data_IF_520525113242
#
_entry.id   IF_520525113242
#
_cell.length_a   1.000
_cell.length_b   1.000
_cell.length_c   1.000
_cell.angle_alpha   90.00
_cell.angle_beta   90.00
_cell.angle_gamma   90.00
#
_symmetry.space_group_name_H-M   'P 1'
#
loop_
_entity.id
_entity.type
_entity.pdbx_description
1 polymer ?
#
# COMPACT_ATOMS: atom_id res chain seq x y z
N UNK A 1 -23.67 3.90 -23.00
CA UNK A 1 -21.54 3.79 -23.31
C UNK A 1 -21.26 4.35 -22.00
N UNK A 2 -20.48 4.19 -21.03
CA UNK A 2 -19.55 4.89 -20.06
C UNK A 2 -18.50 5.13 -20.48
N UNK A 3 -17.76 6.26 -20.38
CA UNK A 3 -16.54 6.44 -20.94
C UNK A 3 -15.35 5.83 -20.14
N UNK A 4 -14.52 5.40 -20.47
CA UNK A 4 -14.12 3.83 -20.26
C UNK A 4 -12.28 4.32 -19.83
N UNK A 5 -12.27 6.05 -18.91
CA UNK A 5 -11.02 6.54 -18.90
C UNK A 5 -11.50 7.23 -17.30
N UNK A 6 -11.88 6.43 -16.72
CA UNK A 6 -11.58 7.45 -15.32
C UNK A 6 -9.83 7.34 -14.99
N UNK A 7 -9.39 8.31 -15.10
CA UNK A 7 -7.86 8.16 -14.53
C UNK A 7 -8.02 7.93 -13.40
N UNK A 8 -6.62 6.86 -13.34
CA UNK A 8 -5.92 6.58 -12.05
C UNK A 8 -5.78 7.94 -11.20
N UNK A 9 -6.31 8.51 -10.69
CA UNK A 9 -6.16 9.77 -9.61
C UNK A 9 -5.19 8.89 -8.60
N UNK A 10 -3.91 9.09 -8.77
CA UNK A 10 -2.70 8.35 -8.01
C UNK A 10 -2.96 8.93 -5.97
N UNK A 11 -3.75 8.40 -5.50
CA UNK A 11 -3.62 8.73 -4.18
C UNK A 11 -2.37 9.52 -3.55
N UNK A 12 -3.06 10.59 -2.41
CA UNK A 12 -1.82 10.75 -2.31
C UNK A 12 -1.13 9.35 -0.98
N UNK A 13 0.04 9.15 -0.79
CA UNK A 13 0.04 7.74 -0.70
C UNK A 13 -0.26 7.91 1.20
N UNK A 14 -0.79 7.90 2.48
CA UNK A 14 -1.09 8.03 3.23
C UNK A 14 -0.72 7.28 3.99
N UNK A 15 0.68 7.52 4.12
CA UNK A 15 2.11 7.04 4.42
C UNK A 15 2.85 7.57 4.92
N UNK A 16 2.91 8.70 4.51
CA UNK A 16 4.12 9.98 4.47
C UNK A 16 4.34 10.65 5.64
N UNK A 17 4.44 9.63 7.25
CA UNK A 17 5.30 9.71 7.55
C UNK A 17 6.42 9.00 7.51
N UNK A 18 7.45 8.88 6.90
CA UNK A 18 8.41 8.22 7.09
C UNK A 18 9.15 9.20 8.17
N UNK A 19 8.53 8.44 9.49
CA UNK A 19 9.61 8.44 10.25
C UNK A 19 10.82 7.84 9.94
N UNK A 20 12.26 8.31 9.65
CA UNK A 20 13.32 7.81 9.39
C UNK A 20 13.40 6.33 9.22
N UNK A 21 13.08 5.77 8.09
CA UNK A 21 13.13 4.42 7.81
C UNK A 21 14.61 4.46 7.94
N UNK A 22 15.74 4.91 7.86
CA UNK A 22 17.32 4.69 7.69
C UNK A 22 17.85 4.15 9.27
N UNK A 23 17.42 3.95 10.62
CA UNK A 23 17.66 3.53 11.77
C UNK A 23 17.03 2.21 11.89
N UNK A 24 16.50 1.56 11.17
CA UNK A 24 16.21 -0.13 11.09
C UNK A 24 16.97 -0.85 10.95
N UNK A 25 17.74 -0.72 9.90
CA UNK A 25 18.89 -1.89 9.49
C UNK A 25 19.74 -1.84 10.15
N UNK A 26 20.29 -0.61 11.01
CA UNK A 26 21.45 -1.00 12.02
C UNK A 26 20.79 -1.71 13.26
N UNK A 27 19.77 -1.03 13.60
CA UNK A 27 19.19 -1.85 14.97
C UNK A 27 18.73 -3.38 14.54
N UNK A 28 18.35 -3.58 13.25
CA UNK A 28 18.05 -5.12 12.55
C UNK A 28 19.31 -5.86 13.13
N UNK A 29 20.54 -4.89 13.06
CA UNK A 29 21.97 -5.75 12.67
C UNK A 29 22.66 -6.54 14.43
N UNK A 30 21.81 -5.23 15.54
CA UNK A 30 22.31 -5.00 17.00
C UNK A 30 21.25 -6.40 17.40
N UNK A 31 19.98 -6.55 16.90
CA UNK A 31 19.29 -6.98 17.24
C UNK A 31 18.58 -8.85 16.82
N UNK A 32 19.81 -8.95 15.92
CA UNK A 32 19.73 -10.48 15.69
C UNK A 32 20.53 -11.10 16.48
N UNK A 33 21.96 -10.20 16.75
CA UNK A 33 22.59 -10.83 18.08
C UNK A 33 22.03 -11.40 19.17
N UNK A 34 20.23 -10.86 19.70
CA UNK A 34 19.61 -10.59 20.81
C UNK A 34 18.90 -12.37 20.72
N UNK A 35 18.27 -12.72 19.77
CA UNK A 35 18.07 -14.13 19.49
C UNK A 35 19.46 -15.34 19.34
N UNK A 36 20.55 -15.14 18.81
CA UNK A 36 21.24 -15.95 19.25
C UNK A 36 21.84 -15.87 20.96
N UNK A 37 21.76 -14.28 21.54
CA UNK A 37 22.19 -14.71 22.85
C UNK A 37 21.11 -15.45 23.31
N UNK A 38 19.85 -15.79 23.17
CA UNK A 38 18.58 -16.44 23.88
C UNK A 38 18.97 -17.93 23.58
N UNK A 39 19.28 -18.36 22.33
CA UNK A 39 19.67 -19.49 22.30
C UNK A 39 20.41 -19.77 23.02
N UNK A 40 21.73 -19.18 23.55
CA UNK A 40 23.13 -19.64 23.92
C UNK A 40 22.36 -19.74 26.13
N UNK A 41 21.54 -18.89 26.42
CA UNK A 41 20.96 -19.13 27.88
C UNK A 41 20.46 -20.09 27.71
N UNK A 42 19.57 -20.51 26.80
CA UNK A 42 18.81 -21.98 27.01
C UNK A 42 19.87 -23.13 26.71
N UNK A 43 20.90 -23.13 26.24
CA UNK A 43 21.83 -23.98 26.04
C UNK A 43 22.53 -24.45 27.28
N UNK A 44 23.17 -23.27 27.90
CA UNK A 44 23.41 -22.92 29.64
C UNK A 44 22.27 -23.83 30.46
N UNK A 45 21.24 -23.37 30.46
CA UNK A 45 20.52 -24.18 31.63
C UNK A 45 20.25 -25.37 31.17
N UNK A 46 20.46 -26.13 30.41
CA UNK A 46 19.93 -26.77 29.61
C UNK A 46 21.09 -27.86 30.04
N UNK A 47 22.61 -27.38 29.75
CA UNK A 47 24.00 -27.95 30.39
C UNK A 47 24.24 -28.28 31.89
N UNK A 48 23.79 -26.85 32.34
CA UNK A 48 23.37 -27.04 34.10
C UNK A 48 22.22 -27.97 34.88
N UNK A 49 21.05 -28.75 33.58
CA UNK A 49 19.88 -29.39 34.33
C UNK A 49 20.99 -30.69 34.02
N UNK A 50 21.99 -31.22 32.85
CA UNK A 50 22.36 -32.41 32.77
C UNK A 50 23.51 -32.37 33.84
N UNK A 51 23.97 -31.53 34.13
CA UNK A 51 25.40 -31.51 35.01
C UNK A 51 25.35 -31.56 36.46
N UNK A 52 23.71 -31.63 36.74
CA UNK A 52 23.18 -31.85 38.33
C UNK A 52 23.03 -33.48 38.51
N UNK A 53 23.09 -34.19 36.94
CA UNK A 53 22.75 -35.80 37.16
C UNK A 53 24.44 -36.37 38.01
N UNK A 54 24.72 -36.96 39.26
CA UNK A 54 25.50 -37.69 39.57
C UNK A 54 25.26 -38.92 39.75
N UNK A 55 26.57 -39.95 40.33
CA UNK A 55 26.90 -41.26 40.31
C UNK A 55 25.32 -41.82 40.78
N UNK A 56 25.23 -40.99 42.34
CA UNK A 56 24.73 -41.47 42.91
C UNK A 56 23.18 -41.86 42.24
N UNK A 57 22.53 -41.19 41.50
CA UNK A 57 21.66 -41.06 40.57
C UNK A 57 21.65 -42.88 39.50
N UNK A 58 22.95 -43.43 39.44
CA UNK A 58 23.32 -45.15 39.10
C UNK A 58 22.96 -45.82 40.37
N UNK A 59 22.94 -45.28 41.73
CA UNK A 59 22.78 -46.57 43.30
C UNK A 59 21.75 -47.45 42.76
N UNK A 60 20.46 -47.05 42.49
CA UNK A 60 19.37 -47.56 42.53
C UNK A 60 19.48 -49.03 41.34
N UNK A 61 20.44 -48.21 40.04
CA UNK A 61 20.20 -49.33 38.69
C UNK A 61 21.31 -50.34 39.23
N UNK A 62 22.09 -49.86 40.07
CA UNK A 62 24.09 -51.05 40.31
C UNK A 62 23.29 -51.89 41.33
N UNK A 63 22.10 -51.25 42.16
CA UNK A 63 21.46 -52.09 43.30
C UNK A 63 21.17 -53.73 42.77
N UNK A 64 19.83 -52.79 41.74
CA UNK A 64 19.39 -54.12 40.99
C UNK A 64 19.78 -55.40 40.38
N UNK A 65 21.27 -54.60 39.73
CA UNK A 65 22.22 -55.08 38.36
C UNK A 65 23.15 -56.12 39.77
N UNK A 66 23.27 -56.10 40.45
CA UNK A 66 24.35 -56.69 41.73
C UNK A 66 22.81 -57.34 42.57
N UNK A 67 22.33 -57.42 42.33
CA UNK A 67 20.92 -58.15 43.17
C UNK A 67 20.86 -59.69 42.21
N UNK A 68 20.04 -59.74 41.16
CA UNK A 68 19.14 -60.08 40.03
C UNK A 68 20.38 -60.76 39.25
N UNK A 69 21.84 -60.24 38.56
CA UNK A 69 22.60 -60.61 37.76
C UNK A 69 23.74 -60.73 38.30
N UNK A 70 24.58 -60.69 39.48
CA UNK A 70 25.25 -60.74 40.06
C UNK A 70 26.40 -59.96 39.44
N UNK A 71 26.32 -58.71 38.48
CA UNK A 71 27.14 -57.70 37.68
C UNK A 71 27.28 -56.45 38.45
N UNK A 72 28.89 -56.33 39.00
CA UNK A 72 29.30 -55.11 39.49
C UNK A 72 29.16 -54.10 38.46
N UNK A 73 28.67 -53.06 38.54
CA UNK A 73 28.94 -51.96 37.36
C UNK A 73 30.32 -50.84 37.77
N UNK A 74 31.07 -51.50 37.10
CA UNK A 74 32.67 -50.73 37.21
C UNK A 74 32.51 -49.21 36.39
N UNK A 75 33.32 -48.43 37.03
CA UNK A 75 33.03 -46.84 36.09
C UNK A 75 32.06 -46.43 36.23
N UNK A 76 31.05 -46.11 37.09
CA UNK A 76 30.35 -45.79 37.35
C UNK A 76 30.19 -43.81 36.99
N UNK A 77 31.00 -43.18 37.17
CA UNK A 77 31.28 -41.92 37.10
C UNK A 77 31.23 -41.85 35.14
N UNK A 78 32.09 -42.67 34.52
CA UNK A 78 32.38 -42.78 33.34
C UNK A 78 31.15 -43.12 32.48
N UNK A 79 30.28 -43.58 32.98
CA UNK A 79 29.12 -44.36 32.54
C UNK A 79 27.92 -43.11 32.70
N UNK A 80 27.98 -42.31 33.98
CA UNK A 80 27.32 -41.34 33.55
C UNK A 80 27.63 -39.78 32.53
N UNK A 81 28.92 -40.49 32.48
CA UNK A 81 29.34 -38.53 31.71
C UNK A 81 29.28 -39.41 30.66
N UNK A 82 29.34 -40.71 29.82
CA UNK A 82 28.42 -40.69 28.68
C UNK A 82 27.04 -40.69 28.58
N UNK A 83 26.57 -40.71 29.70
CA UNK A 83 25.01 -40.78 29.47
C UNK A 83 25.04 -38.72 29.22
N UNK A 84 25.11 -38.39 29.97
CA UNK A 84 25.63 -36.22 29.94
C UNK A 84 25.38 -36.24 29.32
N UNK A 85 26.63 -36.53 28.00
CA UNK A 85 26.90 -36.29 27.01
C UNK A 85 26.18 -36.41 25.66
N UNK A 86 25.90 -37.32 26.21
CA UNK A 86 24.49 -38.46 24.84
C UNK A 86 23.09 -37.15 24.93
N UNK A 87 22.83 -37.01 26.43
CA UNK A 87 21.89 -36.28 26.35
C UNK A 87 22.15 -34.77 25.69
N UNK A 88 22.71 -34.33 26.27
CA UNK A 88 23.10 -32.42 25.79
C UNK A 88 23.44 -32.82 24.33
N UNK A 89 23.95 -33.63 23.61
CA UNK A 89 24.29 -34.08 22.29
C UNK A 89 23.11 -33.92 21.73
N UNK A 90 22.23 -34.81 22.17
CA UNK A 90 20.46 -35.02 21.13
C UNK A 90 19.71 -33.48 21.82
N UNK A 91 20.09 -33.15 22.54
CA UNK A 91 19.31 -31.89 23.13
C UNK A 91 19.80 -30.94 22.12
N UNK A 92 20.93 -30.52 22.02
CA UNK A 92 21.59 -29.25 21.51
C UNK A 92 21.16 -29.70 19.96
N UNK A 93 21.14 -30.96 19.20
CA UNK A 93 20.61 -30.79 18.00
C UNK A 93 19.39 -30.93 17.84
N UNK A 94 18.24 -31.26 18.72
CA UNK A 94 16.70 -30.77 19.06
C UNK A 94 16.62 -29.42 18.80
N UNK A 95 17.19 -28.82 19.79
CA UNK A 95 17.26 -27.33 20.04
C UNK A 95 17.74 -26.49 18.62
N UNK A 96 18.69 -26.82 18.22
CA UNK A 96 19.06 -26.04 16.75
C UNK A 96 17.87 -26.26 15.44
N UNK A 97 17.73 -27.45 15.09
CA UNK A 97 16.76 -28.39 14.65
C UNK A 97 15.46 -27.07 14.94
N UNK A 98 14.71 -27.04 16.16
CA UNK A 98 13.70 -25.98 16.24
C UNK A 98 14.16 -25.16 16.04
N UNK A 99 15.26 -24.35 16.61
CA UNK A 99 15.92 -22.90 16.10
C UNK A 99 15.50 -22.50 14.76
N UNK A 100 16.23 -23.69 13.78
CA UNK A 100 16.29 -23.29 12.71
C UNK A 100 15.30 -23.38 11.55
N UNK A 101 14.38 -24.54 12.03
CA UNK A 101 12.98 -25.18 11.56
C UNK A 101 12.06 -24.08 11.46
N UNK A 102 11.72 -24.07 12.88
CA UNK A 102 10.41 -22.67 13.03
C UNK A 102 11.25 -21.31 13.11
N UNK A 103 12.24 -20.72 12.64
CA UNK A 103 12.75 -19.28 12.70
C UNK A 103 12.28 -18.86 13.67
N UNK A 104 12.47 -19.27 14.79
CA UNK A 104 12.83 -18.72 16.01
C UNK A 104 13.60 -17.57 16.07
N UNK A 105 14.58 -17.07 15.88
CA UNK A 105 15.70 -16.36 15.30
C UNK A 105 14.80 -14.92 14.80
N UNK A 106 14.31 -15.20 13.74
CA UNK A 106 13.66 -14.06 12.91
C UNK A 106 12.53 -13.65 13.90
N UNK A 107 11.46 -14.46 14.33
CA UNK A 107 10.18 -14.00 14.99
C UNK A 107 11.11 -13.31 16.20
N UNK A 108 11.85 -13.84 17.17
CA UNK A 108 12.18 -13.09 18.00
C UNK A 108 12.70 -11.15 17.93
N UNK A 109 13.70 -11.66 16.49
CA UNK A 109 14.16 -9.93 16.61
C UNK A 109 13.21 -9.20 15.94
N UNK A 110 12.06 -9.80 15.07
CA UNK A 110 10.61 -9.35 14.58
C UNK A 110 9.80 -8.93 15.59
N UNK A 111 9.88 -9.46 17.05
CA UNK A 111 9.04 -9.03 17.76
C UNK A 111 9.71 -7.48 18.37
N UNK A 112 11.49 -7.97 18.85
CA UNK A 112 12.33 -6.77 19.60
C UNK A 112 12.00 -5.63 19.00
N UNK A 113 11.87 -5.52 17.32
CA UNK A 113 11.72 -4.51 16.46
C UNK A 113 10.84 -3.86 16.75
N UNK A 114 9.17 -4.60 16.77
CA UNK A 114 7.81 -4.01 16.64
C UNK A 114 7.78 -3.48 17.95
N UNK A 115 8.58 -4.45 19.49
CA UNK A 115 8.51 -3.49 20.78
C UNK A 115 9.30 -2.55 20.97
N UNK A 116 9.95 -1.87 20.16
CA UNK A 116 11.10 -0.95 20.02
C UNK A 116 10.15 0.22 19.72
N UNK A 117 9.97 -0.41 18.44
CA UNK A 117 8.95 0.00 16.84
C UNK A 117 7.93 0.86 17.56
N UNK A 118 7.01 0.11 18.69
CA UNK A 118 5.75 0.72 19.58
C UNK A 118 6.24 1.15 20.92
N UNK A 119 7.27 1.17 21.56
CA UNK A 119 7.47 2.00 22.76
C UNK A 119 6.84 2.91 23.14
N UNK A 120 6.11 4.33 22.33
CA UNK A 120 5.69 4.98 22.58
C UNK A 120 3.91 4.70 23.24
N UNK A 121 3.30 3.48 22.88
CA UNK A 121 2.24 3.48 22.99
C UNK A 121 2.36 1.95 24.47
N UNK A 122 3.45 2.00 25.30
CA UNK A 122 3.81 0.94 26.60
C UNK A 122 2.77 1.94 27.44
N UNK A 123 2.03 0.86 28.12
CA UNK A 123 0.85 1.31 28.83
C UNK A 123 -0.20 1.13 28.22
N UNK A 124 -0.63 1.22 27.11
CA UNK A 124 -2.28 0.92 26.63
C UNK A 124 -2.57 -0.21 25.98
N UNK A 125 -3.41 -0.53 26.71
CA UNK A 125 -4.16 -2.10 26.91
C UNK A 125 -5.26 -2.00 25.64
N UNK A 126 -4.79 -2.39 24.59
CA UNK A 126 -6.02 -2.94 23.65
C UNK A 126 -6.40 -4.23 24.03
N UNK A 127 -7.62 -4.19 24.54
CA UNK A 127 -8.52 -5.29 25.00
C UNK A 127 -8.44 -6.25 24.32
N UNK A 128 -7.59 -6.95 23.48
CA UNK A 128 -8.45 -8.23 22.11
C UNK A 128 -9.01 -9.19 22.86
N UNK A 129 -8.82 -9.77 24.14
CA UNK A 129 -9.25 -10.69 24.35
C UNK A 129 -11.23 -10.35 25.47
N UNK A 130 -10.88 -9.64 25.29
CA UNK A 130 -12.66 -9.35 26.49
C UNK A 130 -13.25 -8.61 25.07
N UNK A 131 -13.29 -8.46 24.22
CA UNK A 131 -13.71 -7.08 23.29
C UNK A 131 -14.26 -8.28 22.19
N UNK A 132 -15.87 -8.07 21.91
CA UNK A 132 -16.90 -8.59 20.34
C UNK A 132 -15.66 -8.53 18.96
N UNK A 133 -15.68 -9.46 18.55
CA UNK A 133 -14.97 -9.20 17.14
C UNK A 133 -15.03 -8.20 16.69
N UNK A 134 -16.45 -7.22 16.61
CA UNK A 134 -16.85 -6.35 15.82
C UNK A 134 -15.84 -5.06 16.68
N UNK A 135 -16.02 -5.01 17.88
CA UNK A 135 -15.57 -3.36 18.40
C UNK A 135 -14.35 -3.56 18.18
N UNK A 136 -13.26 -5.27 18.19
CA UNK A 136 -12.09 -5.37 17.38
C UNK A 136 -11.96 -4.57 16.23
N UNK A 137 -12.25 -4.98 15.43
CA UNK A 137 -12.15 -4.40 13.88
C UNK A 137 -12.86 -3.44 13.73
N UNK A 138 -13.54 -2.73 15.16
CA UNK A 138 -13.88 -1.29 14.33
C UNK A 138 -13.07 -0.16 13.63
N UNK A 139 -11.50 0.08 14.60
CA UNK A 139 -10.81 0.85 14.07
C UNK A 139 -10.54 1.13 12.58
N UNK A 140 -10.07 -0.73 12.24
CA UNK A 140 -9.70 -0.90 10.97
C UNK A 140 -10.49 -0.51 9.73
N UNK A 141 -11.88 -0.99 10.03
CA UNK A 141 -12.96 -0.37 9.19
C UNK A 141 -13.07 1.40 8.85
N UNK A 142 -12.93 1.84 10.80
CA UNK A 142 -13.18 3.39 10.04
C UNK A 142 -11.88 3.65 9.18
N UNK A 143 -10.76 3.22 9.29
CA UNK A 143 -9.87 3.53 8.91
C UNK A 143 -9.95 3.48 7.39
N UNK A 144 -10.50 2.19 6.78
CA UNK A 144 -10.75 1.99 5.44
C UNK A 144 -12.14 2.51 4.64
N UNK A 145 -13.18 2.88 5.44
CA UNK A 145 -14.40 3.94 5.19
C UNK A 145 -13.85 5.95 5.02
N UNK A 146 -12.43 5.98 6.27
CA UNK A 146 -11.97 7.36 5.73
C UNK A 146 -11.46 7.24 4.84
N UNK A 147 -10.51 5.82 4.09
CA UNK A 147 -10.12 6.02 2.92
C UNK A 147 -11.17 6.21 1.52
N UNK A 148 -12.04 5.80 1.55
CA UNK A 148 -12.95 5.64 0.57
C UNK A 148 -13.59 6.74 0.46
N UNK A 149 -14.04 7.71 2.04
CA UNK A 149 -14.06 9.33 2.00
C UNK A 149 -13.13 9.89 1.18
N UNK A 150 -12.14 9.75 1.26
CA UNK A 150 -11.24 10.37 0.49
C UNK A 150 -11.25 10.52 -0.71
N UNK A 151 -10.92 8.89 -1.27
CA UNK A 151 -11.34 8.37 -2.56
C UNK A 151 -12.64 9.68 -3.75
N UNK A 152 -13.39 9.42 -3.00
CA UNK A 152 -15.00 9.80 -3.70
C UNK A 152 -14.53 11.83 -3.41
N UNK A 153 -14.19 11.69 -2.02
CA UNK A 153 -13.96 13.05 -2.33
C UNK A 153 -13.03 14.12 -3.65
N UNK A 154 -12.16 13.39 -3.89
CA UNK A 154 -10.94 13.30 -4.93
C UNK A 154 -11.64 13.47 -6.33
N UNK A 155 -12.47 12.72 -6.32
CA UNK A 155 -13.61 12.14 -7.94
C UNK A 155 -14.39 13.12 -8.06
N UNK A 156 -15.57 13.57 -6.93
CA UNK A 156 -16.01 14.77 -6.73
C UNK A 156 -15.32 16.29 -7.49
N UNK A 157 -14.40 16.40 -6.36
CA UNK A 157 -13.33 17.38 -7.28
C UNK A 157 -13.40 17.67 -8.70
N UNK A 158 -12.87 16.22 -9.02
CA UNK A 158 -12.33 16.69 -10.32
C UNK A 158 -13.43 16.44 -11.13
N UNK A 159 -14.57 16.22 -11.34
CA UNK A 159 -15.88 16.06 -11.72
C UNK A 159 -15.95 17.25 -11.83
N UNK A 160 -16.61 18.29 -10.49
CA UNK A 160 -16.45 19.69 -10.62
C UNK A 160 -15.83 20.19 -11.50
N UNK A 161 -14.10 19.93 -11.40
CA UNK A 161 -13.36 21.02 -12.22
C UNK A 161 -13.60 20.76 -13.63
N UNK A 162 -13.93 19.38 -13.94
CA UNK A 162 -14.23 18.72 -15.43
C UNK A 162 -15.59 19.52 -15.90
N UNK A 163 -17.18 19.77 -15.15
CA UNK A 163 -17.98 20.57 -15.03
C UNK A 163 -18.00 22.01 -15.56
N UNK A 164 -16.87 22.82 -15.21
CA UNK A 164 -16.85 23.97 -14.93
C UNK A 164 -15.85 24.39 -16.29
N UNK A 165 -15.14 23.60 -16.49
CA UNK A 165 -14.17 23.54 -17.74
C UNK A 165 -15.12 23.39 -19.51
N UNK A 166 -16.33 22.45 -19.32
CA UNK A 166 -17.03 22.66 -20.29
C UNK A 166 -18.26 23.40 -20.32
N UNK A 167 -18.32 23.82 -18.97
CA UNK A 167 -19.64 24.70 -19.02
C UNK A 167 -18.67 26.59 -19.60
N UNK A 168 -17.45 26.51 -19.50
CA UNK A 168 -17.00 27.81 -19.82
C UNK A 168 -16.56 27.39 -21.39
N UNK A 169 -16.39 26.65 -21.99
CA UNK A 169 -16.51 26.11 -23.28
C UNK A 169 -17.74 26.09 -23.66
N UNK A 170 -18.78 26.05 -23.17
CA UNK A 170 -20.86 25.92 -23.73
C UNK A 170 -20.54 27.62 -23.52
N UNK A 171 -20.18 28.21 -22.95
CA UNK A 171 -20.65 29.62 -22.87
C UNK A 171 -20.00 30.68 -24.04
N UNK A 172 -18.72 29.73 -24.36
CA UNK A 172 -17.88 30.67 -25.40
C UNK A 172 -18.64 30.67 -26.87
N UNK A 173 -18.85 29.24 -27.09
CA UNK A 173 -19.88 28.20 -27.88
C UNK A 173 -21.32 29.47 -28.28
N UNK A 174 -21.69 29.83 -27.01
CA UNK A 174 -22.94 30.62 -26.99
C UNK A 174 -22.61 31.84 -27.73
N UNK A 175 -21.48 32.67 -26.87
CA UNK A 175 -21.43 33.88 -27.84
C UNK A 175 -20.95 33.41 -28.96
N UNK A 176 -19.71 33.01 -29.71
CA UNK A 176 -19.95 32.51 -30.79
C UNK A 176 -20.76 32.52 -32.20
N UNK A 177 -21.95 31.75 -31.53
CA UNK A 177 -23.03 31.19 -32.09
C UNK A 177 -23.99 32.85 -32.32
N UNK A 178 -24.00 33.50 -31.37
CA UNK A 178 -24.55 35.47 -31.10
C UNK A 178 -23.89 36.04 -32.49
N UNK A 179 -22.80 35.87 -32.33
CA UNK A 179 -22.08 36.80 -33.38
C UNK A 179 -22.52 36.25 -34.49
N UNK A 180 -22.06 35.09 -34.95
CA UNK A 180 -22.50 34.65 -36.37
C UNK A 180 -23.91 35.05 -36.62
N UNK A 181 -24.71 35.21 -35.74
CA UNK A 181 -26.11 35.57 -35.98
C UNK A 181 -26.43 36.94 -36.29
N UNK A 182 -25.72 37.94 -35.28
CA UNK A 182 -25.77 39.38 -35.60
C UNK A 182 -25.17 39.75 -36.96
N UNK A 183 -23.85 39.01 -37.70
CA UNK A 183 -23.60 39.19 -38.40
C UNK A 183 -24.36 38.78 -39.73
N UNK A 184 -24.96 37.26 -39.79
CA UNK A 184 -25.88 37.11 -40.63
C UNK A 184 -27.01 37.96 -40.68
N UNK A 185 -27.39 38.90 -39.90
CA UNK A 185 -28.47 39.75 -39.71
C UNK A 185 -28.06 40.90 -40.72
N UNK A 186 -26.65 41.58 -40.59
CA UNK A 186 -26.47 42.58 -40.60
C UNK A 186 -25.80 42.11 -42.48
N UNK A 187 -25.83 41.23 -42.93
CA UNK A 187 -25.38 40.90 -44.24
C UNK A 187 -26.92 40.72 -44.86
N UNK A 188 -27.91 40.69 -44.52
CA UNK A 188 -29.49 40.17 -44.88
C UNK A 188 -29.58 41.54 -45.21
N UNK A 189 -29.36 42.41 -44.46
CA UNK A 189 -30.33 43.83 -44.64
C UNK A 189 -29.34 44.44 -45.55
N UNK A 190 -27.92 44.44 -45.46
CA UNK A 190 -27.16 44.73 -46.45
C UNK A 190 -27.57 44.52 -47.90
N UNK A 191 -27.91 42.88 -47.85
CA UNK A 191 -28.25 42.60 -49.27
C UNK A 191 -29.58 43.09 -49.80
N UNK A 192 -30.27 43.30 -48.99
CA UNK A 192 -31.76 44.17 -49.11
C UNK A 192 -31.30 45.38 -50.17
N UNK A 193 -30.53 46.42 -49.11
CA UNK A 193 -29.92 47.37 -49.63
C UNK A 193 -29.49 47.56 -51.08
N UNK A 194 -28.66 46.77 -50.94
CA UNK A 194 -27.89 46.17 -52.25
C UNK A 194 -28.71 46.28 -53.45
N UNK A 195 -29.62 45.27 -53.22
CA UNK A 195 -30.73 44.97 -54.38
C UNK A 195 -31.53 46.04 -54.59
N UNK A 196 -31.93 46.68 -53.86
CA UNK A 196 -33.11 47.95 -53.75
C UNK A 196 -32.00 49.07 -54.98
N UNK A 197 -30.86 49.37 -54.29
CA UNK A 197 -29.91 49.97 -55.07
C UNK A 197 -29.58 49.58 -56.80
N UNK A 198 -29.23 48.25 -57.30
CA UNK A 198 -29.02 47.94 -58.27
C UNK A 198 -30.61 48.31 -59.37
N UNK A 199 -31.28 47.95 -58.10
CA UNK A 199 -33.29 47.28 -59.12
C UNK A 199 -33.50 49.05 -59.52
N UNK A 200 -32.72 49.72 -58.85
CA UNK A 200 -33.25 51.19 -59.18
C UNK A 200 -32.22 52.00 -60.40
N UNK A 201 -31.08 51.60 -60.45
CA UNK A 201 -30.05 51.34 -60.90
C UNK A 201 -29.95 50.81 -62.67
N UNK A 202 -31.24 49.56 -62.97
CA UNK A 202 -31.54 48.99 -63.79
C UNK A 202 -32.11 49.75 -64.74
N UNK A 203 -33.16 51.00 -64.56
CA UNK A 203 -33.92 51.57 -66.09
C UNK A 203 -32.43 52.07 -66.37
N UNK A 204 -31.49 52.53 -65.84
CA UNK A 204 -30.57 53.05 -66.32
C UNK A 204 -29.52 52.48 -66.94
N UNK A 205 -29.35 51.48 -66.55
CA UNK A 205 -28.62 50.77 -67.08
C UNK A 205 -29.18 49.97 -68.77
N UNK A 206 -30.00 49.81 -68.50
CA UNK A 206 -31.21 49.42 -69.99
C UNK A 206 -31.25 50.40 -70.82
N UNK A 207 -31.31 52.03 -70.68
CA UNK A 207 -30.76 52.72 -71.55
C UNK A 207 -29.16 52.99 -72.07
N UNK A 208 -28.19 52.94 -70.84
CA UNK A 208 -27.27 52.99 -71.32
C UNK A 208 -26.86 51.52 -72.65
N UNK A 209 -27.41 50.36 -72.16
CA UNK A 209 -27.43 49.09 -72.66
C UNK A 209 -27.86 49.25 -74.41
N UNK A 210 -28.97 50.01 -75.01
CA UNK A 210 -29.43 50.10 -75.65
C UNK A 210 -28.46 50.80 -76.72
N UNK A 211 -28.84 52.69 -75.62
CA UNK A 211 -27.47 53.17 -76.71
C UNK A 211 -26.00 52.38 -77.07
N UNK A 212 -25.58 51.75 -76.79
CA UNK A 212 -24.51 50.91 -77.28
C UNK A 212 -24.63 50.27 -78.05
N UNK A 213 -26.08 49.63 -78.20
CA UNK A 213 -26.55 48.87 -79.21
C UNK A 213 -27.19 49.49 -80.75
N UNK A 214 -27.38 50.37 -80.51
CA UNK A 214 -27.96 51.45 -81.33
C UNK A 214 -26.29 52.05 -82.17
N UNK A 215 -25.44 52.56 -81.35
CA UNK A 215 -24.29 52.60 -81.74
C UNK A 215 -22.77 51.99 -82.60
N UNK A 216 -23.78 50.53 -82.19
CA UNK A 216 -22.76 49.14 -82.82
C UNK A 216 -24.02 48.82 -84.36
N UNK A 217 -24.97 49.55 -84.45
CA UNK A 217 -25.65 49.35 -85.45
C UNK A 217 -25.56 50.42 -86.59
N UNK A 218 -24.79 51.56 -86.49
CA UNK A 218 -24.44 52.43 -87.08
C UNK A 218 -23.01 52.87 -87.63
N UNK A 219 -22.29 52.09 -87.18
CA UNK A 219 -21.14 51.28 -87.49
C UNK A 219 -20.59 50.08 -88.49
#
# INVERSE_FOLDING_TARGET
>A
MFPVNAPRIKMPNAGEKIHKTDDNEENFGKLQMFGENVRKEYEKLYTDMWNSLSESHLEPFADILLEREGIVLKDREQTMESIRKQLQNSMVYALNFFWEDSGVNEALTSLEMLKEKFKSYEGNKWSIDVETPLKRTMPIRMRFKEYQLRYLQAQLKFQEDQLDQILQENTDFRKQIQNVKEQRIFLMESLVEHRKKFQAALPEISRLRNLVLEDRLEN
#
